data_IF_088241790669
#
_entry.id   IF_088241790669
#
_cell.length_a   1.000
_cell.length_b   1.000
_cell.length_c   1.000
_cell.angle_alpha   90.00
_cell.angle_beta   90.00
_cell.angle_gamma   90.00
#
_symmetry.space_group_name_H-M   'P 1'
#
loop_
_entity.id
_entity.type
_entity.pdbx_description
1 polymer ?
#
# COMPACT_ATOMS: atom_id res chain seq x y z
N UNK A 1 11.93 -49.04 -17.71
CA UNK A 1 11.67 -47.45 -18.27
C UNK A 1 10.51 -47.30 -17.03
N UNK A 2 10.11 -47.13 -16.05
CA UNK A 2 9.02 -46.69 -15.09
C UNK A 2 9.35 -45.36 -14.29
N UNK A 3 10.70 -46.17 -14.05
CA UNK A 3 11.81 -44.96 -12.85
C UNK A 3 12.03 -43.36 -12.89
N UNK A 4 12.13 -43.47 -14.36
CA UNK A 4 12.54 -41.99 -15.22
C UNK A 4 11.23 -41.17 -15.03
N UNK A 5 9.88 -41.46 -15.27
CA UNK A 5 8.64 -40.55 -15.23
C UNK A 5 8.34 -39.93 -13.87
N UNK A 6 8.84 -40.94 -12.72
CA UNK A 6 8.26 -40.50 -11.41
C UNK A 6 9.18 -39.14 -10.92
N UNK A 7 10.81 -39.67 -11.50
CA UNK A 7 11.80 -38.28 -11.17
C UNK A 7 11.12 -36.98 -11.42
N UNK A 8 10.60 -36.96 -12.78
CA UNK A 8 10.40 -35.96 -13.40
C UNK A 8 9.13 -35.31 -13.11
N UNK A 9 8.40 -36.08 -12.53
CA UNK A 9 7.13 -35.08 -12.04
C UNK A 9 7.55 -34.71 -10.83
N UNK A 10 8.30 -35.29 -9.96
CA UNK A 10 9.25 -35.08 -8.59
C UNK A 10 9.55 -33.45 -8.84
N UNK A 11 10.30 -33.10 -9.79
CA UNK A 11 11.13 -32.05 -10.02
C UNK A 11 9.80 -30.67 -10.93
N UNK A 12 8.89 -31.47 -11.43
CA UNK A 12 8.28 -30.34 -11.67
C UNK A 12 7.00 -29.65 -10.59
N UNK A 13 7.05 -30.55 -9.53
CA UNK A 13 5.85 -30.21 -8.64
C UNK A 13 6.86 -29.04 -7.30
N UNK A 14 8.51 -29.56 -7.36
CA UNK A 14 8.87 -28.54 -7.15
C UNK A 14 9.07 -26.89 -7.82
N UNK A 15 8.71 -27.22 -8.94
CA UNK A 15 9.16 -25.60 -9.62
C UNK A 15 7.47 -25.08 -9.67
N UNK A 16 7.01 -25.36 -9.65
CA UNK A 16 5.05 -24.96 -9.13
C UNK A 16 5.00 -24.21 -8.00
N UNK A 17 5.74 -24.70 -6.92
CA UNK A 17 5.60 -24.19 -5.44
C UNK A 17 6.63 -22.91 -5.57
N UNK A 18 7.03 -22.19 -6.51
CA UNK A 18 7.28 -20.72 -6.45
C UNK A 18 6.21 -19.99 -5.66
N UNK A 19 6.89 -19.35 -4.20
CA UNK A 19 5.78 -18.24 -3.65
C UNK A 19 5.50 -17.44 -4.44
N UNK A 20 4.40 -17.01 -5.07
CA UNK A 20 3.58 -15.87 -5.72
C UNK A 20 4.28 -14.99 -4.03
N UNK A 21 5.48 -14.03 -4.46
CA UNK A 21 6.05 -13.02 -3.46
C UNK A 21 4.96 -12.19 -3.39
N UNK A 22 4.40 -12.65 -1.86
CA UNK A 22 3.73 -11.23 -1.58
C UNK A 22 3.84 -9.77 -1.49
N UNK A 23 3.24 -9.11 -2.71
CA UNK A 23 3.72 -7.41 -2.60
C UNK A 23 3.94 -6.67 -1.13
N UNK A 24 4.85 -6.84 -0.98
CA UNK A 24 4.42 -5.48 0.51
C UNK A 24 4.71 -4.35 0.38
N UNK A 25 3.75 -3.53 1.24
CA UNK A 25 3.34 -2.75 1.30
C UNK A 25 3.83 -1.91 2.40
N UNK A 26 4.91 -0.81 2.46
CA UNK A 26 5.01 0.20 3.53
C UNK A 26 4.52 1.54 3.26
N UNK A 27 4.56 2.09 4.49
CA UNK A 27 4.01 3.80 4.97
C UNK A 27 4.83 4.46 5.47
N UNK A 28 4.73 5.51 5.30
CA UNK A 28 5.91 6.47 6.11
C UNK A 28 5.15 7.56 6.40
N UNK A 29 4.84 8.50 7.56
CA UNK A 29 3.92 9.62 7.56
C UNK A 29 5.58 10.45 8.13
N UNK A 30 5.08 11.40 7.41
CA UNK A 30 5.94 12.89 7.26
C UNK A 30 5.37 13.65 7.30
N UNK A 31 5.45 14.17 9.15
CA UNK A 31 4.98 15.25 9.87
C UNK A 31 5.81 15.20 11.06
N UNK A 32 6.17 16.41 11.04
CA UNK A 32 7.29 16.71 12.58
C UNK A 32 6.87 16.19 13.79
N UNK A 33 5.63 15.91 14.02
CA UNK A 33 4.94 15.10 15.35
C UNK A 33 5.00 13.46 14.93
N UNK A 34 5.30 12.80 13.88
CA UNK A 34 5.51 11.60 13.74
C UNK A 34 6.44 11.04 15.00
N UNK A 35 5.65 9.72 15.16
CA UNK A 35 6.41 8.65 15.73
C UNK A 35 6.79 7.75 14.38
N UNK A 36 8.08 6.95 14.82
CA UNK A 36 8.52 5.98 13.98
C UNK A 36 7.55 4.49 13.37
N UNK A 37 7.31 4.39 12.55
CA UNK A 37 6.86 2.81 12.48
C UNK A 37 7.50 1.69 13.41
N UNK A 38 6.85 0.77 13.41
CA UNK A 38 7.62 -0.54 13.94
C UNK A 38 8.16 -1.48 12.47
N UNK A 39 8.35 -1.74 11.30
CA UNK A 39 9.16 -2.50 10.44
C UNK A 39 10.75 -2.43 10.54
N UNK A 40 11.11 -3.84 10.26
CA UNK A 40 12.22 -4.31 10.93
C UNK A 40 12.88 -4.31 9.08
N UNK A 41 12.08 -4.43 8.09
CA UNK A 41 12.33 -4.56 6.68
C UNK A 41 13.48 -3.87 6.53
N UNK A 42 14.45 -4.54 5.84
CA UNK A 42 16.02 -4.18 4.88
C UNK A 42 15.64 -3.12 4.43
N UNK A 43 15.88 -1.52 4.08
CA UNK A 43 15.68 -0.43 3.65
C UNK A 43 14.73 0.60 3.62
N UNK A 44 14.07 0.12 4.61
CA UNK A 44 12.57 0.65 5.16
C UNK A 44 12.10 0.41 6.37
N UNK A 45 13.29 0.43 7.68
CA UNK A 45 13.54 0.43 8.62
C UNK A 45 12.49 1.89 9.55
N UNK A 46 11.88 1.45 10.64
CA UNK A 46 11.06 2.50 11.11
C UNK A 46 9.98 3.09 10.19
N UNK A 47 9.30 2.29 9.28
CA UNK A 47 8.18 2.54 8.48
C UNK A 47 7.13 1.55 8.78
N UNK A 48 5.96 2.05 8.67
CA UNK A 48 4.75 1.05 8.91
C UNK A 48 4.26 0.21 7.49
N UNK A 49 4.38 -1.33 8.25
CA UNK A 49 4.12 -2.43 7.25
C UNK A 49 2.59 -2.20 6.80
N UNK A 50 2.22 -2.41 5.90
CA UNK A 50 0.54 -2.12 4.95
C UNK A 50 -0.09 -3.64 5.15
N UNK A 51 -0.76 -4.44 5.18
CA UNK A 51 -1.36 -5.16 4.49
C UNK A 51 -2.98 -5.40 3.44
N UNK A 52 -3.17 -3.93 3.43
CA UNK A 52 -4.17 -3.47 2.21
C UNK A 52 -3.90 -2.07 1.97
N UNK A 53 -4.44 -1.75 1.06
CA UNK A 53 -4.49 -0.02 0.40
C UNK A 53 -5.56 0.00 -0.62
N UNK A 54 -6.96 0.48 -0.22
CA UNK A 54 -7.62 0.43 -1.30
C UNK A 54 -8.13 2.34 -1.68
N UNK A 55 -7.80 2.70 -2.95
CA UNK A 55 -7.69 3.62 -3.37
C UNK A 55 -8.47 4.10 -4.92
N UNK A 56 -9.27 5.36 -4.58
CA UNK A 56 -10.49 5.09 -6.15
C UNK A 56 -10.56 6.62 -6.37
N UNK A 57 -10.73 6.98 -7.80
CA UNK A 57 -11.70 8.13 -7.88
C UNK A 57 -12.40 7.73 -8.75
N UNK A 58 -13.95 8.62 -8.52
CA UNK A 58 -14.66 8.80 -9.39
C UNK A 58 -14.94 9.89 -10.35
N UNK A 59 -14.96 10.38 -11.60
CA UNK A 59 -16.01 10.40 -12.58
C UNK A 59 -17.06 10.27 -12.97
N UNK A 60 -18.14 11.49 -12.99
CA UNK A 60 -19.34 11.32 -13.17
C UNK A 60 -19.33 11.59 -15.20
N UNK A 61 -19.49 10.86 -16.34
CA UNK A 61 -19.35 11.39 -17.24
C UNK A 61 -20.81 12.29 -17.93
N UNK A 62 -20.77 13.88 -18.22
CA UNK A 62 -22.57 14.26 -17.73
C UNK A 62 -23.47 13.29 -18.75
N UNK A 63 -24.78 13.57 -18.36
CA UNK A 63 -25.73 12.68 -19.40
C UNK A 63 -25.67 13.18 -20.74
N UNK A 64 -25.15 14.83 -21.08
CA UNK A 64 -25.11 14.82 -22.88
C UNK A 64 -23.97 16.01 -22.28
N UNK A 65 -23.02 16.05 -23.72
CA UNK A 65 -22.07 16.55 -24.01
C UNK A 65 -21.93 17.10 -24.77
N UNK A 66 -22.64 18.49 -25.54
CA UNK A 66 -22.48 19.08 -26.83
C UNK A 66 -20.99 19.09 -27.27
N UNK A 67 -21.01 19.40 -28.18
CA UNK A 67 -19.34 19.69 -28.92
C UNK A 67 -18.53 20.28 -28.06
N UNK A 68 -17.38 20.18 -27.22
CA UNK A 68 -17.02 20.94 -26.44
C UNK A 68 -17.41 21.49 -24.92
N UNK A 69 -18.47 20.23 -24.95
CA UNK A 69 -18.57 20.08 -22.86
C UNK A 69 -17.61 19.87 -22.17
N UNK A 70 -17.00 19.88 -20.82
CA UNK A 70 -16.43 19.43 -19.77
C UNK A 70 -17.12 18.30 -19.62
N UNK A 71 -16.46 17.14 -19.83
CA UNK A 71 -16.36 16.25 -18.34
C UNK A 71 -16.36 16.78 -17.10
N UNK A 72 -17.38 15.78 -15.95
CA UNK A 72 -17.24 16.51 -14.70
C UNK A 72 -15.98 16.32 -14.03
N UNK A 73 -15.65 16.99 -12.88
CA UNK A 73 -14.35 17.11 -11.94
C UNK A 73 -14.22 15.27 -11.63
N UNK A 74 -13.21 14.81 -11.71
CA UNK A 74 -12.31 13.71 -11.05
C UNK A 74 -12.66 13.79 -9.17
N UNK A 75 -13.53 12.95 -8.61
CA UNK A 75 -14.15 13.37 -7.09
C UNK A 75 -12.84 12.09 -6.84
N UNK A 76 -11.64 12.40 -5.97
CA UNK A 76 -11.19 11.45 -5.13
C UNK A 76 -11.79 10.81 -4.18
N UNK A 77 -11.77 9.73 -3.52
CA UNK A 77 -11.91 9.12 -2.42
C UNK A 77 -11.56 8.57 -1.44
N UNK A 78 -11.93 8.64 -0.10
CA UNK A 78 -10.80 8.31 0.98
C UNK A 78 -9.70 7.36 0.56
N UNK A 79 -9.18 7.28 0.96
CA UNK A 79 -8.42 6.26 1.18
C UNK A 79 -8.25 5.11 2.44
N UNK A 80 -7.94 4.12 1.96
CA UNK A 80 -7.92 2.53 3.27
C UNK A 80 -7.13 2.23 3.36
N UNK A 81 -6.87 2.32 4.47
CA UNK A 81 -4.94 1.65 4.96
C UNK A 81 -5.64 0.66 5.93
N UNK A 82 -5.26 -0.60 5.75
CA UNK A 82 -5.02 -1.86 6.82
C UNK A 82 -3.42 -1.61 7.29
N UNK A 83 -3.55 -2.34 8.65
CA UNK A 83 -2.20 -2.16 9.02
C UNK A 83 -2.17 -2.98 10.36
N UNK A 84 -1.12 -3.65 10.76
CA UNK A 84 -0.93 -4.41 11.69
C UNK A 84 -1.08 -2.95 13.61
N UNK A 85 -1.71 -3.41 14.15
CA UNK A 85 -1.54 -2.34 15.66
C UNK A 85 -0.16 -1.96 16.04
N UNK A 86 0.61 -1.24 15.31
CA UNK A 86 2.00 -0.79 15.82
C UNK A 86 2.15 0.40 16.38
N UNK A 87 3.00 1.16 16.45
CA UNK A 87 2.89 2.58 17.34
C UNK A 87 2.39 3.80 16.62
N UNK A 88 2.60 3.89 15.14
CA UNK A 88 1.75 4.55 14.13
C UNK A 88 0.17 4.35 14.07
N UNK A 89 -0.22 3.36 14.12
CA UNK A 89 -1.66 3.20 14.65
C UNK A 89 -2.23 4.16 15.70
N UNK A 90 -1.36 4.15 16.95
CA UNK A 90 -1.88 5.03 17.98
C UNK A 90 -1.34 6.55 17.87
N UNK A 91 -0.51 6.71 16.96
CA UNK A 91 -0.52 8.24 16.50
C UNK A 91 -1.70 8.71 15.16
N UNK A 92 -1.64 7.53 14.13
CA UNK A 92 -3.03 8.23 13.91
C UNK A 92 -4.46 8.16 13.60
N UNK A 93 -4.90 7.61 15.46
CA UNK A 93 -5.70 7.83 16.17
C UNK A 93 -5.78 8.33 16.90
N UNK A 94 -5.04 9.43 17.39
CA UNK A 94 -4.83 10.76 18.01
C UNK A 94 -5.03 11.88 16.68
N UNK A 95 -4.37 11.51 15.58
CA UNK A 95 -4.28 12.66 14.76
C UNK A 95 -6.40 12.29 14.15
N UNK A 96 -6.48 11.70 13.74
CA UNK A 96 -8.42 11.54 13.70
C UNK A 96 -9.06 12.28 15.08
N UNK A 97 -8.73 11.72 16.32
CA UNK A 97 -9.07 12.26 17.22
C UNK A 97 -9.30 13.44 17.78
N UNK A 98 -8.12 14.10 17.11
CA UNK A 98 -7.98 15.91 17.76
C UNK A 98 -7.59 16.28 16.10
N UNK A 99 -8.65 15.73 15.17
CA UNK A 99 -8.72 16.05 13.92
C UNK A 99 -7.75 17.36 12.91
N UNK A 100 -6.33 17.08 13.23
CA UNK A 100 -5.30 17.62 12.80
C UNK A 100 -4.48 16.68 11.93
N UNK A 101 -4.18 17.40 10.58
CA UNK A 101 -3.42 17.25 9.40
C UNK A 101 -2.64 16.73 10.01
N UNK A 102 -1.88 16.45 8.71
CA UNK A 102 -0.50 15.44 8.26
C UNK A 102 0.02 16.19 7.16
N UNK A 103 1.47 16.72 7.14
CA UNK A 103 2.24 17.22 6.13
C UNK A 103 1.87 16.14 4.88
N UNK A 104 2.52 15.08 4.73
CA UNK A 104 2.28 14.08 4.11
C UNK A 104 2.33 13.09 4.15
N UNK A 105 1.89 11.99 3.51
CA UNK A 105 2.35 10.22 3.97
C UNK A 105 2.39 9.73 2.47
N UNK A 106 3.25 8.81 2.71
CA UNK A 106 3.74 8.06 1.20
C UNK A 106 3.77 6.78 2.01
N UNK A 107 3.01 5.77 0.42
CA UNK A 107 3.05 4.38 0.87
C UNK A 107 3.82 3.89 -0.43
N UNK A 108 4.89 3.15 -0.18
CA UNK A 108 5.47 2.64 -1.35
C UNK A 108 5.04 0.90 -1.29
N UNK A 109 4.37 0.83 -2.86
CA UNK A 109 4.55 -0.93 -3.27
C UNK A 109 5.65 -1.75 -3.03
N UNK A 110 5.96 -2.41 -2.45
CA UNK A 110 7.73 -3.08 -2.93
C UNK A 110 7.39 -4.36 -3.92
N UNK A 111 8.48 -4.83 -4.45
CA UNK A 111 9.01 -5.95 -5.86
C UNK A 111 9.77 -6.44 -4.96
N UNK A 112 9.84 -7.56 -4.72
CA UNK A 112 11.34 -8.39 -4.43
C UNK A 112 11.49 -8.82 -6.46
N UNK A 113 13.16 -8.38 -6.07
CA UNK A 113 14.18 -8.54 -7.64
C UNK A 113 15.57 -9.59 -7.30
N UNK A 114 15.22 -10.43 -6.39
CA UNK A 114 16.20 -11.06 -5.94
C UNK A 114 17.46 -10.14 -5.50
N UNK A 115 17.53 -9.19 -5.70
CA UNK A 115 18.01 -8.19 -4.13
C UNK A 115 18.25 -8.11 -2.82
N UNK A 116 18.69 -8.15 -1.43
CA UNK A 116 18.19 -8.36 -0.81
C UNK A 116 17.69 -7.15 0.14
N UNK A 117 17.55 -6.31 -0.36
CA UNK A 117 16.64 -5.22 -0.06
C UNK A 117 15.46 -5.14 -1.44
N UNK A 118 14.38 -5.21 -1.06
CA UNK A 118 13.13 -4.98 -1.88
C UNK A 118 13.58 -3.82 -2.62
N UNK A 119 12.65 -3.62 -3.58
CA UNK A 119 12.90 -2.26 -4.61
C UNK A 119 11.07 -1.85 -4.66
N UNK A 120 11.43 -0.44 -4.09
CA UNK A 120 9.88 -0.13 -4.57
C UNK A 120 9.47 0.41 -6.21
N UNK A 121 8.13 -0.35 -6.53
CA UNK A 121 7.69 -0.26 -7.66
C UNK A 121 6.80 0.80 -7.96
N UNK A 122 6.06 0.82 -7.03
CA UNK A 122 5.26 2.20 -6.99
C UNK A 122 4.99 2.56 -5.60
N UNK A 123 4.72 4.14 -5.82
CA UNK A 123 4.89 5.54 -4.78
C UNK A 123 3.05 6.04 -5.09
N UNK A 124 2.55 6.17 -3.95
CA UNK A 124 1.84 7.16 -3.64
C UNK A 124 2.40 8.06 -2.90
N UNK A 125 1.66 9.27 -2.99
CA UNK A 125 1.92 10.31 -2.32
C UNK A 125 1.27 11.17 -1.86
N UNK A 126 0.57 11.29 -0.62
CA UNK A 126 -0.68 11.91 -0.40
C UNK A 126 -0.07 13.83 0.88
N UNK A 127 -0.25 14.56 0.56
CA UNK A 127 -0.61 15.55 0.54
C UNK A 127 -1.51 16.57 1.83
N UNK A 128 -1.17 16.95 2.54
CA UNK A 128 -2.03 17.49 3.48
C UNK A 128 -3.41 16.99 3.66
N UNK A 129 -2.99 15.71 4.38
CA UNK A 129 -3.88 14.43 4.60
C UNK A 129 -4.73 14.77 6.06
N UNK A 130 -6.03 14.21 6.06
CA UNK A 130 -6.37 13.84 7.57
C UNK A 130 -6.98 13.01 7.45
N UNK A 131 -7.01 12.59 8.70
CA UNK A 131 -7.15 10.86 9.39
C UNK A 131 -8.74 11.41 8.91
N UNK A 132 -9.32 10.33 8.70
CA UNK A 132 -10.97 10.75 8.54
C UNK A 132 -11.56 9.76 9.56
N UNK A 133 -11.37 8.15 10.00
CA UNK A 133 -11.72 7.59 10.49
C UNK A 133 -11.06 6.44 10.55
N UNK A 134 -11.11 5.93 11.86
CA UNK A 134 -10.11 4.40 12.11
C UNK A 134 -11.47 3.17 12.52
N UNK A 135 -11.21 2.39 12.39
CA UNK A 135 -11.60 0.97 12.35
C UNK A 135 -10.95 -0.27 13.30
N UNK A 136 -11.44 -0.53 14.23
CA UNK A 136 -10.90 -1.90 15.18
C UNK A 136 -11.22 -3.00 14.75
#
# INVERSE_FOLDING_TARGET
>A
MKLNRYALLLGLLLAAAIPSMAQRIVMKVMDPSQIPGESVLQGFANWTELTAVNAGSTSEPPVWVGPGGSVGDAVTKCFTISMPQDRMAYYLKRKEYTRSGLVSIQIDVLKTTGATAPQTYYRILMENVFVTLIEE
#
